data_IF_463162443753
#
_entry.id   IF_463162443753
#
_cell.length_a   1.000
_cell.length_b   1.000
_cell.length_c   1.000
_cell.angle_alpha   90.00
_cell.angle_beta   90.00
_cell.angle_gamma   90.00
#
_symmetry.space_group_name_H-M   'P 1'
#
loop_
_entity.id
_entity.type
_entity.pdbx_description
1 polymer ?
#
# COMPACT_ATOMS: atom_id res chain seq x y z
N UNK A 1 -46.17 3.90 -1.83
CA UNK A 1 -45.63 2.55 -2.07
C UNK A 1 -44.81 3.07 -3.75
N UNK A 2 -43.25 2.55 -3.55
CA UNK A 2 -42.05 2.75 -2.33
C UNK A 2 -40.90 3.38 -2.59
N UNK A 3 -40.84 4.70 -1.68
CA UNK A 3 -39.52 4.70 -0.99
C UNK A 3 -38.48 4.35 -1.66
N UNK A 4 -37.34 5.67 -1.55
CA UNK A 4 -35.99 5.14 -1.38
C UNK A 4 -34.67 6.26 -1.96
N UNK A 5 -34.56 7.33 -1.77
CA UNK A 5 -33.80 7.18 -0.46
C UNK A 5 -32.05 7.25 -0.80
N UNK A 6 -31.80 8.61 -1.38
CA UNK A 6 -30.79 9.14 -1.90
C UNK A 6 -29.91 8.97 -0.54
N UNK A 7 -29.06 7.79 -0.10
CA UNK A 7 -28.41 8.12 0.74
C UNK A 7 -26.74 8.88 0.60
N UNK A 8 -26.94 10.33 0.59
CA UNK A 8 -25.71 10.82 0.56
C UNK A 8 -24.51 10.39 1.97
N UNK A 9 -23.90 9.39 1.52
CA UNK A 9 -22.94 8.94 2.63
C UNK A 9 -21.47 9.69 2.34
N UNK A 10 -21.35 10.42 3.53
CA UNK A 10 -20.07 11.40 3.10
C UNK A 10 -18.84 10.56 3.61
N UNK A 11 -18.19 10.93 2.66
CA UNK A 11 -16.71 10.28 2.73
C UNK A 11 -15.90 10.85 3.76
N UNK A 12 -15.57 10.11 5.03
CA UNK A 12 -14.88 10.62 5.78
C UNK A 12 -13.50 11.17 5.52
N UNK A 13 -13.60 12.02 5.33
CA UNK A 13 -12.06 12.65 5.08
C UNK A 13 -10.63 12.15 5.73
N UNK A 14 -11.32 11.59 6.92
CA UNK A 14 -10.46 11.53 8.28
C UNK A 14 -9.29 9.81 7.41
N UNK A 15 -9.69 9.06 6.26
CA UNK A 15 -9.32 8.15 5.68
C UNK A 15 -7.39 8.45 5.04
N UNK A 16 -7.78 9.60 4.14
CA UNK A 16 -6.65 10.72 3.06
C UNK A 16 -5.10 10.59 4.11
N UNK A 17 -5.64 11.95 5.26
CA UNK A 17 -4.63 12.41 6.05
C UNK A 17 -3.91 11.22 6.70
N UNK A 18 -4.07 10.05 7.11
CA UNK A 18 -3.22 9.03 7.38
C UNK A 18 -2.15 8.57 6.47
N UNK A 19 -2.76 8.43 5.65
CA UNK A 19 -2.05 7.74 4.33
C UNK A 19 -1.19 8.61 3.16
N UNK A 20 -1.40 10.30 3.72
CA UNK A 20 -0.90 10.98 3.30
C UNK A 20 0.76 11.31 4.32
N UNK A 21 0.64 10.92 5.71
CA UNK A 21 1.35 11.54 7.08
C UNK A 21 2.31 9.72 6.84
N UNK A 22 1.86 8.60 6.51
CA UNK A 22 3.09 7.79 6.02
C UNK A 22 3.56 7.59 4.99
N UNK A 23 3.22 8.52 4.04
CA UNK A 23 3.88 8.65 2.77
C UNK A 23 5.35 9.72 2.92
N UNK A 24 4.84 10.71 3.75
CA UNK A 24 5.70 11.82 4.06
C UNK A 24 6.89 11.24 4.95
N UNK A 25 6.61 10.38 5.72
CA UNK A 25 7.39 9.54 7.05
C UNK A 25 8.73 8.96 5.86
N UNK A 26 7.76 7.96 4.67
CA UNK A 26 8.63 7.19 4.41
C UNK A 26 9.41 7.69 3.38
N UNK A 27 8.92 9.32 2.77
CA UNK A 27 10.07 9.80 2.14
C UNK A 27 10.91 10.77 2.92
N UNK A 28 10.43 11.42 4.29
CA UNK A 28 11.95 11.36 4.73
C UNK A 28 12.79 10.96 5.51
N UNK A 29 12.49 9.59 5.21
CA UNK A 29 13.52 8.60 5.70
C UNK A 29 14.60 8.34 4.59
N UNK A 30 13.68 8.68 3.15
CA UNK A 30 14.84 8.38 2.37
C UNK A 30 15.60 9.71 1.88
N UNK A 31 15.22 10.64 1.97
CA UNK A 31 15.91 11.90 1.53
C UNK A 31 16.71 12.60 2.34
N UNK A 32 17.71 11.61 3.81
CA UNK A 32 18.34 12.20 4.43
C UNK A 32 20.09 11.30 3.94
N UNK A 33 20.07 10.84 2.57
CA UNK A 33 21.18 10.17 1.75
C UNK A 33 22.00 11.19 0.73
N UNK A 34 22.49 12.27 1.41
CA UNK A 34 23.43 13.33 1.39
C UNK A 34 24.86 12.69 0.65
N UNK A 35 25.69 12.80 -0.27
CA UNK A 35 26.57 12.08 -0.40
C UNK A 35 27.98 12.85 -0.01
N UNK A 36 28.18 12.13 1.23
CA UNK A 36 29.53 12.12 1.47
C UNK A 36 30.37 11.25 0.95
N UNK A 37 31.63 11.95 0.56
CA UNK A 37 33.22 11.97 -0.04
C UNK A 37 33.62 10.71 0.39
N UNK A 38 34.55 10.16 -0.43
CA UNK A 38 35.66 9.20 -0.28
C UNK A 38 35.85 8.79 0.65
N UNK A 39 35.38 7.66 1.12
CA UNK A 39 36.19 6.96 2.45
C UNK A 39 35.56 5.15 2.17
N UNK A 40 36.36 3.84 1.72
CA UNK A 40 36.06 3.54 1.83
C UNK A 40 35.07 2.25 2.37
N UNK A 41 34.01 1.99 2.09
CA UNK A 41 32.70 1.46 2.61
C UNK A 41 33.39 0.01 3.33
N UNK A 42 34.13 0.31 4.73
CA UNK A 42 34.57 -0.98 5.33
C UNK A 42 33.06 -1.13 5.79
N UNK A 43 32.42 -2.61 4.90
CA UNK A 43 31.18 -3.21 5.25
C UNK A 43 31.43 -3.38 6.95
N UNK A 44 30.35 -2.75 7.33
CA UNK A 44 30.41 -3.42 9.28
C UNK A 44 28.93 -4.33 9.23
N UNK A 45 29.79 -5.25 9.92
CA UNK A 45 28.94 -6.39 9.40
C UNK A 45 27.45 -5.90 10.19
N UNK A 46 26.58 -5.93 9.47
CA UNK A 46 25.19 -5.48 9.48
C UNK A 46 25.06 -6.80 11.07
N UNK A 47 24.91 -5.88 12.25
CA UNK A 47 24.67 -6.51 13.12
C UNK A 47 23.07 -6.89 12.83
N UNK A 48 23.11 -8.78 13.46
CA UNK A 48 21.54 -9.23 12.48
C UNK A 48 20.91 -9.17 14.39
N UNK A 49 20.28 -7.77 14.44
CA UNK A 49 19.05 -7.62 15.22
C UNK A 49 17.93 -8.96 15.06
N UNK A 50 17.93 -9.68 15.64
CA UNK A 50 16.74 -10.62 15.86
C UNK A 50 14.99 -10.22 15.95
N UNK A 51 15.05 -9.35 14.80
CA UNK A 51 13.00 -8.67 14.99
C UNK A 51 12.69 -9.83 15.46
N UNK A 52 12.14 -9.86 16.87
CA UNK A 52 10.34 -11.00 16.73
C UNK A 52 9.46 -10.28 16.36
N UNK A 53 8.63 -11.07 15.30
CA UNK A 53 7.43 -10.93 14.55
C UNK A 53 6.36 -11.07 15.64
N UNK A 54 5.72 -9.70 15.83
CA UNK A 54 4.73 -9.85 16.94
C UNK A 54 3.47 -10.27 16.81
N UNK A 55 2.62 -10.52 17.44
CA UNK A 55 1.09 -11.02 16.66
C UNK A 55 0.43 -9.32 16.04
N UNK A 56 0.87 -8.51 17.27
CA UNK A 56 0.21 -6.99 17.18
C UNK A 56 0.55 -6.15 15.38
N UNK A 57 1.86 -6.37 15.53
CA UNK A 57 2.67 -6.20 14.24
C UNK A 57 1.70 -6.81 12.92
N UNK A 58 1.78 -7.85 12.88
CA UNK A 58 0.85 -8.23 11.88
C UNK A 58 -1.11 -8.23 11.98
N UNK A 59 -1.64 -8.19 12.77
CA UNK A 59 -2.66 -7.53 13.11
C UNK A 59 -2.95 -6.05 12.46
N UNK A 60 -2.08 -5.27 13.06
CA UNK A 60 -1.43 -3.93 12.35
C UNK A 60 -1.54 -3.97 10.81
N UNK A 61 -0.39 -4.86 10.05
CA UNK A 61 -0.35 -5.01 8.93
C UNK A 61 -1.64 -5.61 8.12
N UNK A 62 -1.92 -6.32 8.41
CA UNK A 62 -3.69 -6.88 8.06
C UNK A 62 -5.25 -5.66 7.95
N UNK A 63 -4.64 -4.77 8.90
CA UNK A 63 -5.46 -3.95 8.82
C UNK A 63 -5.19 -2.60 7.77
N UNK A 64 -3.87 -2.40 7.65
CA UNK A 64 -3.32 -1.58 6.24
C UNK A 64 -3.43 -2.43 4.89
N UNK A 65 -3.25 -3.74 4.91
CA UNK A 65 -3.73 -4.51 3.98
C UNK A 65 -5.29 -4.48 3.44
N UNK A 66 -6.40 -4.47 4.47
CA UNK A 66 -7.83 -4.36 4.47
C UNK A 66 -7.94 -3.28 3.60
N UNK A 67 -7.77 -2.07 4.36
CA UNK A 67 -7.63 -0.42 3.54
C UNK A 67 -7.13 -0.21 2.37
N UNK A 68 -6.16 -0.94 1.79
CA UNK A 68 -5.61 -0.46 0.71
C UNK A 68 -6.55 -1.22 0.00
N UNK A 69 -6.89 -2.54 -0.06
CA UNK A 69 -7.93 -3.32 -0.42
C UNK A 69 -9.16 -2.56 -0.88
N UNK A 70 -9.69 -1.87 0.43
CA UNK A 70 -10.65 -0.56 -0.01
C UNK A 70 -10.52 -0.09 -0.66
N UNK A 71 -9.93 0.77 -0.56
CA UNK A 71 -9.51 2.13 -1.80
C UNK A 71 -9.26 1.39 -3.27
N UNK A 72 -9.18 0.48 -3.12
CA UNK A 72 -8.35 -0.30 -4.55
C UNK A 72 -9.83 -0.56 -5.09
N UNK A 73 -10.72 -1.23 -4.20
CA UNK A 73 -12.42 -1.32 -4.69
C UNK A 73 -13.11 0.03 -5.33
N UNK A 74 -12.76 0.74 -4.44
CA UNK A 74 -13.46 2.42 -4.29
C UNK A 74 -13.09 3.04 -5.60
N UNK A 75 -11.52 3.19 -6.15
CA UNK A 75 -11.01 3.76 -7.23
C UNK A 75 -10.78 2.98 -8.69
N UNK A 76 -11.47 1.66 -8.15
CA UNK A 76 -11.73 0.84 -9.55
C UNK A 76 -10.32 0.11 -9.69
N UNK A 77 -9.08 -0.27 -9.06
CA UNK A 77 -8.08 -0.27 -9.69
C UNK A 77 -7.54 -1.79 -10.33
N UNK A 78 -6.91 -1.57 -11.44
CA UNK A 78 -7.02 -2.89 -11.88
C UNK A 78 -5.72 -3.93 -10.97
N UNK A 79 -6.45 -4.79 -10.65
CA UNK A 79 -5.36 -5.44 -10.00
C UNK A 79 -5.90 -6.46 -9.94
N UNK A 80 -4.59 -7.85 -10.23
CA UNK A 80 -4.85 -9.26 -10.05
C UNK A 80 -5.40 -10.01 -8.78
N UNK A 81 -6.82 -9.83 -8.43
CA UNK A 81 -7.48 -10.32 -7.46
C UNK A 81 -7.37 -11.95 -7.45
N UNK A 82 -6.86 -12.24 -8.29
CA UNK A 82 -6.63 -13.68 -7.83
C UNK A 82 -5.43 -13.74 -7.22
N UNK A 83 -4.12 -13.44 -7.70
CA UNK A 83 -3.15 -13.65 -6.47
C UNK A 83 -2.99 -12.99 -4.84
N UNK A 84 -4.00 -11.99 -5.17
CA UNK A 84 -4.45 -11.28 -4.24
C UNK A 84 -4.83 -12.37 -3.11
N UNK A 85 -5.96 -12.87 -3.75
CA UNK A 85 -6.84 -13.69 -2.62
C UNK A 85 -6.01 -15.29 -2.26
N UNK A 86 -5.59 -15.31 -2.75
CA UNK A 86 -4.76 -17.09 -3.20
C UNK A 86 -3.86 -16.52 -1.49
N UNK A 87 -3.06 -15.57 -2.01
CA UNK A 87 -1.93 -14.83 -1.08
C UNK A 87 -2.78 -14.55 0.50
N UNK A 88 -4.15 -13.62 0.65
CA UNK A 88 -4.35 -13.76 1.62
C UNK A 88 -4.95 -14.53 2.03
N UNK A 89 -6.03 -15.86 1.60
CA UNK A 89 -6.00 -17.08 1.79
C UNK A 89 -5.01 -17.92 2.64
N UNK A 90 -3.56 -17.61 1.68
CA UNK A 90 -2.87 -18.37 2.67
C UNK A 90 -2.55 -18.11 3.70
N UNK A 91 -2.08 -16.53 3.97
CA UNK A 91 -1.90 -15.87 5.11
C UNK A 91 -2.68 -16.29 6.35
N UNK A 92 -4.17 -16.63 6.08
CA UNK A 92 -5.03 -16.93 7.07
C UNK A 92 -4.92 -18.06 7.35
N UNK A 93 -4.30 -18.89 6.62
CA UNK A 93 -4.07 -20.43 7.14
C UNK A 93 -2.95 -20.91 7.83
N UNK A 94 -2.04 -19.69 7.45
CA UNK A 94 -0.73 -20.09 8.15
C UNK A 94 -0.79 -19.10 9.68
N UNK A 95 -1.63 -18.04 9.32
CA UNK A 95 -2.18 -17.18 10.77
C UNK A 95 -2.62 -18.07 11.87
N UNK A 96 -3.59 -19.27 11.66
CA UNK A 96 -4.32 -19.87 12.09
C UNK A 96 -3.64 -21.07 13.10
N UNK A 97 -2.63 -21.92 12.12
CA UNK A 97 -1.43 -22.44 12.07
C UNK A 97 -0.21 -21.45 13.49
N UNK A 98 -0.41 -20.72 13.52
CA UNK A 98 0.42 -19.55 14.40
C UNK A 98 1.94 -19.49 13.47
N UNK A 99 2.14 -19.96 12.70
CA UNK A 99 3.39 -19.44 11.72
C UNK A 99 3.37 -18.44 11.29
N UNK A 100 4.03 -17.06 12.27
CA UNK A 100 3.57 -15.79 11.58
C UNK A 100 4.72 -15.07 10.96
N UNK A 101 6.05 -16.14 10.57
CA UNK A 101 7.22 -16.16 9.41
C UNK A 101 6.31 -16.09 8.11
N UNK A 102 5.11 -17.30 8.33
CA UNK A 102 5.05 -17.80 7.30
C UNK A 102 3.47 -16.77 6.70
N UNK A 103 2.56 -16.64 7.98
CA UNK A 103 1.94 -15.06 7.49
C UNK A 103 2.20 -13.83 7.27
N UNK A 104 3.70 -13.59 8.00
CA UNK A 104 4.26 -12.24 6.90
C UNK A 104 4.41 -12.32 5.43
N UNK A 105 4.65 -13.90 4.94
CA UNK A 105 5.56 -13.66 3.84
C UNK A 105 4.39 -13.54 2.95
N UNK A 106 3.12 -14.15 3.40
CA UNK A 106 1.65 -14.49 2.31
C UNK A 106 1.32 -13.15 2.40
N UNK A 107 1.06 -12.12 3.40
CA UNK A 107 0.42 -10.87 3.63
C UNK A 107 1.33 -10.39 2.59
N UNK A 108 2.65 -10.08 3.18
CA UNK A 108 3.26 -9.06 1.68
C UNK A 108 3.13 -9.46 0.32
N UNK A 109 2.90 -10.57 -0.10
CA UNK A 109 2.18 -10.92 -1.16
C UNK A 109 1.43 -10.64 -1.64
N UNK A 110 -0.03 -10.44 -1.02
CA UNK A 110 -1.10 -10.02 -1.05
C UNK A 110 -1.20 -8.55 -1.27
N UNK A 111 -0.42 -7.80 -0.02
CA UNK A 111 -0.17 -6.18 -0.54
C UNK A 111 0.74 -5.97 -1.52
N UNK A 112 1.71 -6.52 -2.00
CA UNK A 112 2.32 -6.40 -3.24
C UNK A 112 1.38 -6.37 -4.35
N UNK A 113 0.12 -7.31 -4.48
CA UNK A 113 -0.33 -7.49 -5.67
C UNK A 113 -1.41 -6.43 -5.60
N UNK A 114 -1.86 -5.66 -4.69
CA UNK A 114 -2.66 -4.46 -4.04
C UNK A 114 -1.54 -3.17 -4.78
N UNK A 115 0.06 -3.46 -4.22
CA UNK A 115 0.31 -2.18 -4.87
C UNK A 115 1.03 -2.09 -6.14
N UNK A 116 1.06 -3.48 -7.27
CA UNK A 116 0.69 -3.23 -8.17
C UNK A 116 -0.11 -2.58 -9.27
N UNK A 117 -1.61 -2.49 -8.51
CA UNK A 117 -2.71 -2.02 -8.67
C UNK A 117 -2.21 -0.32 -8.69
N UNK A 118 -2.01 0.08 -7.32
CA UNK A 118 -1.43 1.68 -7.51
C UNK A 118 -0.42 1.94 -8.30
N UNK A 119 0.32 1.18 -9.05
CA UNK A 119 1.29 1.51 -9.80
C UNK A 119 0.72 1.97 -11.23
N UNK A 120 -0.62 1.22 -11.19
CA UNK A 120 -0.94 1.27 -12.62
C UNK A 120 -1.72 2.58 -12.79
N UNK A 121 -2.76 2.78 -11.38
CA UNK A 121 -3.17 4.01 -11.38
C UNK A 121 -2.58 5.09 -11.52
N UNK A 122 -1.85 5.30 -10.85
CA UNK A 122 -0.66 6.51 -11.21
C UNK A 122 -0.10 7.30 -12.11
N UNK A 123 0.40 5.68 -13.69
CA UNK A 123 0.18 5.89 -14.62
C UNK A 123 -1.00 6.40 -15.26
N UNK A 124 -1.74 6.40 -15.21
CA UNK A 124 -3.43 6.75 -16.07
C UNK A 124 -3.67 7.89 -15.48
N UNK A 125 -3.45 8.33 -13.97
CA UNK A 125 -3.50 10.27 -13.90
C UNK A 125 -2.77 10.58 -14.53
N UNK A 126 -1.51 9.75 -14.36
CA UNK A 126 -0.23 11.42 -15.10
C UNK A 126 -0.38 11.38 -16.95
N UNK A 127 -0.94 10.04 -17.14
CA UNK A 127 -1.65 10.52 -18.57
C UNK A 127 -2.68 11.28 -18.56
N UNK A 128 -3.27 10.90 -17.94
CA UNK A 128 -4.96 11.66 -18.12
C UNK A 128 -4.29 13.39 -18.58
N UNK A 129 -4.06 14.01 -17.16
CA UNK A 129 -3.05 15.16 -16.50
C UNK A 129 -2.43 15.45 -18.10
N UNK A 130 -1.08 14.59 -18.34
CA UNK A 130 -0.66 15.03 -19.71
C UNK A 130 -1.83 15.87 -20.87
N UNK A 131 -2.51 14.90 -21.14
CA UNK A 131 -3.80 15.19 -22.56
C UNK A 131 -4.31 15.62 -22.58
N UNK A 132 -4.92 16.07 -20.79
CA UNK A 132 -6.05 17.33 -20.73
C UNK A 132 -5.46 18.41 -20.96
N UNK A 133 -3.95 18.61 -20.67
CA UNK A 133 -3.39 19.87 -20.50
C UNK A 133 -2.81 20.46 -22.04
N UNK A 134 -3.20 19.64 -23.17
CA UNK A 134 -2.67 20.33 -24.63
C UNK A 134 -3.78 20.17 -25.27
N UNK A 135 -4.99 20.22 -24.32
CA UNK A 135 -6.09 20.37 -25.09
C UNK A 135 -7.46 21.93 -25.05
N UNK A 136 -6.59 22.42 -24.20
CA UNK A 136 -6.52 23.34 -23.87
C UNK A 136 -6.84 24.56 -24.32
N UNK A 137 -5.33 25.15 -25.52
CA UNK A 137 -4.81 26.15 -25.97
C UNK A 137 -5.56 25.69 -28.05
N UNK A 138 -6.59 26.14 -28.31
CA UNK A 138 -7.12 26.13 -29.00
C UNK A 138 -8.99 26.23 -29.05
N UNK A 139 -9.36 27.71 -29.31
CA UNK A 139 -10.48 27.73 -29.12
C UNK A 139 -11.07 29.41 -28.96
#
# INVERSE_FOLDING_TARGET
LILMGRVLSGIPLAGAALIGALVTLLRSAASQAEPSESTDPKLIPARSTRIRLSRSFLRQLGILESELRKTAMEEEWTIDWQTHEAAHSAARAALQRRDYSATLRELAKSIDALMAGVHAYRKQIVREARWGKSGGLGG
#
